data_IF_964397649284
#
_entry.id   IF_964397649284
#
_cell.length_a   1.000
_cell.length_b   1.000
_cell.length_c   1.000
_cell.angle_alpha   90.00
_cell.angle_beta   90.00
_cell.angle_gamma   90.00
#
_symmetry.space_group_name_H-M   'P 1'
#
loop_
_entity.id
_entity.type
_entity.pdbx_description
1 polymer ?
#
# COMPACT_ATOMS: atom_id res chain seq x y z
N UNK A 1 -4.95 -29.61 -13.07
CA UNK A 1 -5.82 -29.55 -12.11
C UNK A 1 -6.50 -28.84 -12.31
N UNK A 2 -7.95 -29.51 -11.31
CA UNK A 2 -9.25 -28.88 -10.97
C UNK A 2 -9.12 -27.96 -9.33
N UNK A 3 -9.92 -27.20 -9.80
CA UNK A 3 -10.42 -26.04 -9.00
C UNK A 3 -10.63 -26.56 -7.56
N UNK A 4 -11.59 -28.14 -7.15
CA UNK A 4 -11.40 -28.74 -6.05
C UNK A 4 -10.17 -29.45 -5.96
N UNK A 5 -9.13 -29.87 -6.46
CA UNK A 5 -8.06 -30.47 -6.18
C UNK A 5 -7.29 -29.39 -5.36
N UNK A 6 -7.07 -28.19 -6.20
CA UNK A 6 -6.20 -27.29 -5.60
C UNK A 6 -7.18 -26.24 -3.97
N UNK A 7 -8.49 -26.68 -4.03
CA UNK A 7 -8.72 -26.15 -2.76
C UNK A 7 -8.41 -26.97 -1.64
N UNK A 8 -8.56 -28.59 -1.83
CA UNK A 8 -8.43 -29.59 -1.00
C UNK A 8 -6.83 -29.04 -0.56
N UNK A 9 -5.55 -28.78 -1.70
CA UNK A 9 -4.48 -28.63 -0.72
C UNK A 9 -4.90 -27.16 0.02
N UNK A 10 -4.89 -26.11 -0.22
CA UNK A 10 -5.08 -25.24 -0.07
C UNK A 10 -5.50 -24.74 1.10
N UNK A 11 -6.88 -25.04 1.60
CA UNK A 11 -7.92 -24.84 2.19
C UNK A 11 -7.75 -24.78 3.87
N UNK A 12 -6.54 -25.23 4.13
CA UNK A 12 -5.91 -25.31 5.32
C UNK A 12 -4.53 -24.67 5.28
N UNK A 13 -3.78 -25.07 4.53
CA UNK A 13 -2.56 -24.68 4.19
C UNK A 13 -2.16 -23.24 3.13
N UNK A 14 -2.30 -21.99 3.40
CA UNK A 14 -2.28 -20.94 2.22
C UNK A 14 -2.02 -19.99 3.12
N UNK A 15 -0.39 -19.21 2.81
CA UNK A 15 -0.17 -17.98 2.99
C UNK A 15 -0.85 -17.10 3.49
N UNK A 16 -2.18 -16.75 2.66
CA UNK A 16 -2.56 -16.00 2.42
C UNK A 16 -3.98 -15.82 3.81
N UNK A 17 -3.68 -17.27 4.38
CA UNK A 17 -4.80 -17.88 5.51
C UNK A 17 -4.25 -17.27 6.64
N UNK A 18 -5.51 -16.59 7.29
CA UNK A 18 -5.67 -15.98 8.87
C UNK A 18 -6.71 -16.60 9.23
N UNK A 19 -6.08 -17.22 10.39
CA UNK A 19 -7.25 -17.81 11.29
C UNK A 19 -7.21 -16.80 12.77
N UNK A 20 -7.92 -16.67 13.06
CA UNK A 20 -8.48 -15.57 14.22
C UNK A 20 -10.06 -15.60 15.01
N UNK A 21 -9.95 -15.57 16.41
CA UNK A 21 -11.08 -15.14 16.68
C UNK A 21 -12.24 -16.27 16.42
N UNK A 22 -12.18 -17.59 16.02
CA UNK A 22 -12.77 -18.84 15.98
C UNK A 22 -13.31 -18.47 14.42
N UNK A 23 -12.75 -16.84 13.51
CA UNK A 23 -12.90 -17.26 12.23
C UNK A 23 -12.19 -17.37 11.05
N UNK A 24 -12.37 -17.46 10.11
CA UNK A 24 -11.23 -17.82 8.93
C UNK A 24 -11.39 -17.14 7.85
N UNK A 25 -10.56 -16.00 7.39
CA UNK A 25 -10.12 -14.86 6.51
C UNK A 25 -9.15 -15.10 5.33
N UNK A 26 -8.92 -14.97 4.57
CA UNK A 26 -7.93 -15.25 3.40
C UNK A 26 -7.80 -13.89 2.49
N UNK A 27 -6.67 -13.57 2.83
CA UNK A 27 -5.82 -12.31 1.79
C UNK A 27 -5.70 -12.59 0.41
N UNK A 28 -5.51 -13.45 -0.51
CA UNK A 28 -5.40 -13.20 -1.24
C UNK A 28 -6.29 -12.70 -2.41
N UNK A 29 -5.21 -11.88 -3.38
CA UNK A 29 -5.64 -11.26 -4.56
C UNK A 29 -7.22 -12.01 -5.06
N UNK A 30 -8.06 -10.77 -5.31
CA UNK A 30 -9.59 -11.12 -6.08
C UNK A 30 -10.56 -11.83 -4.88
N UNK A 31 -10.10 -11.72 -3.95
CA UNK A 31 -10.94 -12.32 -3.35
C UNK A 31 -12.45 -11.59 -2.34
N UNK A 32 -13.02 -11.27 -3.11
CA UNK A 32 -14.51 -9.97 -2.48
C UNK A 32 -14.93 -10.30 -1.18
N UNK A 33 -14.94 -11.35 -0.36
CA UNK A 33 -15.26 -11.28 0.72
C UNK A 33 -14.07 -11.22 2.04
N UNK A 34 -13.03 -11.02 1.67
CA UNK A 34 -11.94 -12.06 2.65
C UNK A 34 -12.14 -12.78 3.16
N UNK A 35 -12.82 -13.93 2.64
CA UNK A 35 -13.25 -15.12 3.01
C UNK A 35 -12.21 -16.38 2.89
N UNK A 36 -12.01 -17.05 3.55
CA UNK A 36 -11.82 -18.58 3.36
C UNK A 36 -12.89 -19.70 2.59
N UNK A 37 -12.91 -19.67 1.42
CA UNK A 37 -13.87 -20.30 0.91
C UNK A 37 -13.59 -21.04 -0.34
N UNK A 38 -14.51 -21.94 -0.76
CA UNK A 38 -14.39 -22.22 -2.26
C UNK A 38 -14.59 -21.10 -3.72
N UNK A 39 -15.73 -20.68 -2.86
CA UNK A 39 -16.58 -19.85 -3.82
C UNK A 39 -15.69 -18.91 -4.09
N UNK A 40 -15.60 -17.82 -3.35
CA UNK A 40 -14.86 -16.39 -3.06
C UNK A 40 -13.47 -16.76 -3.72
N UNK A 41 -12.33 -17.85 -3.73
CA UNK A 41 -11.13 -17.96 -3.66
C UNK A 41 -10.69 -17.06 -4.77
N UNK A 42 -9.65 -16.52 -4.86
CA UNK A 42 -9.06 -15.88 -6.37
C UNK A 42 -8.24 -16.65 -6.81
N UNK A 43 -7.01 -17.18 -6.61
CA UNK A 43 -6.57 -18.38 -7.28
C UNK A 43 -6.95 -19.39 -7.62
N UNK A 44 -7.51 -20.29 -7.03
CA UNK A 44 -7.87 -21.40 -7.80
C UNK A 44 -9.07 -21.65 -8.92
N UNK A 45 -9.83 -20.64 -9.01
CA UNK A 45 -10.42 -20.60 -10.38
C UNK A 45 -10.40 -20.18 -10.96
N UNK A 46 -10.54 -20.85 -12.76
CA UNK A 46 -10.38 -20.59 -14.15
C UNK A 46 -10.63 -19.17 -14.68
N UNK A 47 -11.80 -18.93 -13.70
CA UNK A 47 -12.95 -17.65 -13.73
C UNK A 47 -12.90 -16.72 -12.43
N UNK A 48 -12.30 -15.59 -11.97
CA UNK A 48 -11.97 -14.50 -11.17
C UNK A 48 -12.66 -13.45 -11.54
N UNK A 49 -13.17 -12.40 -10.10
CA UNK A 49 -13.45 -11.20 -10.70
C UNK A 49 -13.12 -10.37 -9.33
N UNK A 50 -12.22 -9.43 -9.17
CA UNK A 50 -11.10 -8.45 -8.12
C UNK A 50 -12.10 -6.97 -8.26
N UNK A 51 -12.26 -6.32 -7.46
CA UNK A 51 -12.19 -4.67 -7.28
C UNK A 51 -11.17 -4.22 -6.68
N UNK A 52 -10.62 -3.28 -7.18
CA UNK A 52 -9.86 -2.83 -6.53
C UNK A 52 -9.73 -1.08 -6.95
N UNK A 53 -9.12 -0.13 -5.44
CA UNK A 53 -9.24 1.51 -5.89
C UNK A 53 -8.05 1.43 -7.36
N UNK A 54 -9.01 2.56 -8.25
CA UNK A 54 -7.63 3.00 -8.86
C UNK A 54 -6.82 3.69 -8.38
N UNK A 55 -5.33 3.60 -9.06
CA UNK A 55 -3.97 4.05 -8.32
C UNK A 55 -4.43 5.98 -7.85
N UNK A 56 -4.44 6.23 -8.97
CA UNK A 56 -4.78 8.15 -8.85
C UNK A 56 -5.84 8.18 -7.94
N UNK A 57 -6.41 7.26 -7.58
CA UNK A 57 -7.53 7.22 -5.62
C UNK A 57 -8.68 7.99 -7.04
N UNK A 58 -8.87 7.90 -7.84
CA UNK A 58 -10.19 8.39 -8.85
C UNK A 58 -11.08 7.34 -9.74
N UNK A 59 -12.28 6.66 -9.01
CA UNK A 59 -12.51 5.38 -9.56
C UNK A 59 -12.45 3.90 -9.10
N UNK A 60 -12.39 3.21 -10.36
CA UNK A 60 -12.44 1.93 -9.28
C UNK A 60 -11.66 0.83 -10.67
N UNK A 61 -10.58 0.29 -10.25
CA UNK A 61 -10.31 -0.94 -11.29
C UNK A 61 -11.08 -2.35 -11.54
N UNK A 62 -11.33 -2.75 -12.06
CA UNK A 62 -12.20 -4.18 -12.31
C UNK A 62 -10.77 -5.25 -12.79
N UNK A 63 -10.35 -6.29 -11.93
CA UNK A 63 -9.43 -7.17 -12.04
C UNK A 63 -10.45 -8.47 -12.68
N UNK A 64 -9.82 -8.90 -13.83
CA UNK A 64 -10.63 -10.62 -14.24
C UNK A 64 -9.60 -11.15 -14.95
N UNK A 65 -9.87 -12.45 -14.57
CA UNK A 65 -8.41 -13.34 -15.39
C UNK A 65 -8.94 -13.89 -16.66
N UNK A 66 -7.70 -13.74 -17.32
CA UNK A 66 -7.97 -13.92 -19.23
C UNK A 66 -8.44 -15.71 -19.18
N UNK A 67 -9.22 -16.33 -20.23
CA UNK A 67 -9.18 -17.93 -20.37
C UNK A 67 -8.32 -18.70 -21.06
N UNK A 68 -7.31 -17.74 -21.35
CA UNK A 68 -6.03 -18.24 -22.06
C UNK A 68 -4.90 -17.70 -21.32
N UNK A 69 -3.84 -18.45 -21.08
CA UNK A 69 -2.63 -17.95 -20.26
C UNK A 69 -2.38 -18.43 -18.54
N UNK A 70 -3.53 -19.62 -18.34
CA UNK A 70 -3.53 -19.85 -17.22
C UNK A 70 -2.33 -20.13 -16.24
N UNK A 71 -1.20 -20.28 -17.15
CA UNK A 71 0.32 -20.93 -16.27
C UNK A 71 1.01 -19.49 -16.62
N UNK A 72 0.84 -18.75 -16.86
CA UNK A 72 1.45 -17.46 -17.31
C UNK A 72 0.66 -16.26 -16.35
N UNK A 73 1.24 -16.04 -15.25
CA UNK A 73 1.15 -15.38 -13.84
C UNK A 73 0.84 -14.19 -14.47
N UNK A 74 2.11 -13.20 -14.78
CA UNK A 74 2.63 -12.28 -15.45
C UNK A 74 0.93 -11.66 -16.27
N UNK A 75 0.43 -12.22 -17.58
CA UNK A 75 -0.39 -11.93 -18.11
C UNK A 75 -1.74 -12.38 -17.81
N UNK A 76 -2.10 -13.48 -17.15
CA UNK A 76 -2.98 -14.03 -16.50
C UNK A 76 -4.38 -13.38 -16.26
N UNK A 77 -4.39 -11.76 -16.03
CA UNK A 77 -5.19 -10.55 -15.39
C UNK A 77 -5.21 -9.84 -16.60
N UNK A 78 -6.35 -9.39 -16.50
CA UNK A 78 -6.80 -8.30 -17.08
C UNK A 78 -7.32 -7.04 -16.26
N UNK A 79 -6.98 -6.22 -16.08
CA UNK A 79 -7.14 -4.87 -15.30
C UNK A 79 -7.96 -3.47 -16.33
N UNK A 80 -9.46 -3.37 -15.67
CA UNK A 80 -9.80 -2.69 -16.92
C UNK A 80 -10.06 -1.38 -15.17
N UNK A 81 -9.94 -0.26 -15.67
CA UNK A 81 -9.87 1.04 -14.66
C UNK A 81 -11.34 1.47 -15.25
N UNK A 82 -12.29 1.86 -14.53
CA UNK A 82 -13.42 2.39 -14.78
C UNK A 82 -13.60 3.82 -14.12
N UNK A 83 -13.23 4.84 -14.49
CA UNK A 83 -13.24 6.63 -13.94
C UNK A 83 -14.36 7.05 -14.74
N UNK A 84 -16.05 6.82 -13.73
CA UNK A 84 -16.96 7.24 -14.39
C UNK A 84 -17.46 7.84 -12.81
N UNK A 85 -18.76 8.55 -12.77
CA UNK A 85 -19.92 8.54 -11.85
C UNK A 85 -20.61 7.56 -11.33
N UNK A 86 -20.42 7.26 -9.86
CA UNK A 86 -21.06 6.08 -9.35
C UNK A 86 -21.87 5.17 -9.56
N UNK A 87 -22.97 6.00 -10.14
CA UNK A 87 -24.00 4.87 -11.20
C UNK A 87 -23.41 4.22 -12.58
N UNK A 88 -22.72 4.97 -12.84
CA UNK A 88 -22.50 4.61 -14.21
C UNK A 88 -21.28 3.44 -14.29
N UNK A 89 -20.00 3.54 -13.11
CA UNK A 89 -19.38 2.50 -12.74
C UNK A 89 -20.15 1.23 -12.39
N UNK A 90 -20.98 1.47 -11.18
CA UNK A 90 -21.98 0.29 -10.91
C UNK A 90 -22.40 -0.20 -11.93
N UNK A 91 -23.01 0.56 -12.91
CA UNK A 91 -23.73 -0.17 -13.97
C UNK A 91 -23.03 -0.84 -15.62
N UNK A 92 -21.90 -0.03 -15.45
CA UNK A 92 -20.94 -0.98 -16.19
C UNK A 92 -19.90 -2.56 -15.81
N UNK A 93 -19.96 -2.55 -14.48
CA UNK A 93 -19.35 -3.27 -13.64
C UNK A 93 -20.31 -4.92 -13.86
N UNK A 94 -21.69 -4.64 -13.28
CA UNK A 94 -22.70 -5.20 -13.60
C UNK A 94 -22.68 -5.76 -15.05
N UNK A 95 -22.55 -4.76 -16.01
CA UNK A 95 -23.32 -5.12 -17.42
C UNK A 95 -21.86 -5.87 -18.08
N UNK A 96 -20.46 -5.97 -17.23
CA UNK A 96 -19.24 -7.01 -17.90
C UNK A 96 -19.41 -8.25 -17.71
N UNK A 97 -20.49 -8.44 -16.20
CA UNK A 97 -20.52 -9.78 -15.85
C UNK A 97 -21.85 -10.10 -16.16
N UNK A 98 -22.67 -9.52 -16.33
CA UNK A 98 -23.88 -10.20 -16.36
C UNK A 98 -23.82 -10.06 -18.52
N UNK A 99 -23.74 -9.67 -19.49
CA UNK A 99 -23.17 -9.68 -21.08
C UNK A 99 -22.42 -10.60 -20.82
N UNK A 100 -21.41 -11.33 -20.51
CA UNK A 100 -19.99 -12.19 -21.02
C UNK A 100 -20.47 -13.75 -20.04
N UNK A 101 -21.60 -13.26 -19.27
CA UNK A 101 -21.89 -14.58 -18.19
C UNK A 101 -20.63 -14.75 -17.84
N UNK A 102 -19.56 -14.32 -17.32
CA UNK A 102 -18.37 -14.56 -17.13
C UNK A 102 -18.48 -15.38 -15.64
N UNK A 103 -18.94 -14.61 -14.49
CA UNK A 103 -19.55 -15.47 -13.35
C UNK A 103 -20.72 -14.68 -12.41
N UNK A 104 -21.59 -15.00 -12.79
CA UNK A 104 -22.93 -14.18 -12.49
C UNK A 104 -23.62 -14.64 -10.97
N UNK A 105 -23.07 -15.67 -10.45
CA UNK A 105 -22.97 -15.72 -8.98
C UNK A 105 -22.21 -14.57 -7.94
N UNK A 106 -21.46 -13.91 -8.70
CA UNK A 106 -20.89 -12.96 -8.12
C UNK A 106 -21.18 -11.59 -8.32
N UNK A 107 -22.34 -11.66 -9.26
CA UNK A 107 -22.61 -10.39 -9.80
C UNK A 107 -23.29 -9.16 -8.72
N UNK A 108 -24.37 -9.37 -7.73
CA UNK A 108 -24.55 -8.47 -6.67
C UNK A 108 -23.12 -8.22 -5.96
N UNK A 109 -22.43 -9.11 -5.46
CA UNK A 109 -21.32 -9.04 -4.19
C UNK A 109 -20.24 -7.68 -5.23
N UNK A 110 -19.58 -8.13 -6.71
CA UNK A 110 -19.00 -7.42 -7.33
C UNK A 110 -19.56 -5.95 -7.15
N UNK A 111 -20.78 -5.53 -7.17
CA UNK A 111 -21.55 -4.36 -7.51
C UNK A 111 -21.58 -4.32 -5.66
N UNK A 112 -21.70 -4.71 -5.03
CA UNK A 112 -21.41 -4.01 -3.49
C UNK A 112 -20.04 -3.40 -3.21
N UNK A 113 -18.88 -4.23 -3.01
CA UNK A 113 -17.61 -4.07 -3.40
C UNK A 113 -17.31 -3.09 -3.88
N UNK A 114 -18.01 -2.55 -5.25
CA UNK A 114 -17.34 -1.11 -6.27
C UNK A 114 -17.97 -0.45 -5.61
N UNK A 115 -19.31 -0.21 -4.80
CA UNK A 115 -19.44 1.05 -4.11
C UNK A 115 -18.96 1.05 -3.44
N UNK A 116 -18.51 0.09 -2.51
CA UNK A 116 -17.69 0.37 -1.16
C UNK A 116 -16.31 1.25 -1.70
N UNK A 117 -15.44 0.75 -2.57
CA UNK A 117 -14.45 0.91 -3.16
C UNK A 117 -14.45 2.46 -3.75
N UNK A 118 -15.40 2.63 -4.23
CA UNK A 118 -15.55 3.98 -4.56
C UNK A 118 -15.84 5.00 -3.78
N UNK A 119 -16.41 4.90 -2.84
CA UNK A 119 -16.79 5.36 -1.50
C UNK A 119 -15.56 5.61 -0.85
N UNK A 120 -14.69 4.97 -0.77
CA UNK A 120 -13.23 4.64 0.20
C UNK A 120 -12.25 5.70 -0.54
N UNK A 121 -12.17 5.76 -1.41
CA UNK A 121 -11.37 6.10 -2.57
C UNK A 121 -12.10 8.12 -2.03
N UNK A 122 -13.10 8.72 -2.07
CA UNK A 122 -13.51 9.81 -1.65
C UNK A 122 -12.99 10.24 -0.55
N UNK A 123 -12.46 9.35 0.52
CA UNK A 123 -12.28 9.21 1.83
C UNK A 123 -10.89 9.57 2.11
N UNK A 124 -9.78 9.32 1.25
CA UNK A 124 -8.53 8.89 0.99
C UNK A 124 -7.98 10.00 0.56
N UNK A 125 -8.71 11.29 0.21
CA UNK A 125 -8.22 12.85 -0.38
C UNK A 125 -7.32 12.91 1.34
N UNK A 126 -5.71 13.63 1.37
CA UNK A 126 -5.94 14.03 2.96
C UNK A 126 -6.45 15.22 3.04
N UNK A 127 -7.43 15.30 4.53
CA UNK A 127 -8.34 16.52 4.96
C UNK A 127 -7.38 17.26 4.77
N UNK A 128 -7.90 18.71 4.20
CA UNK A 128 -7.17 19.77 4.58
C UNK A 128 -7.08 20.36 5.94
N UNK A 129 -5.99 20.29 6.34
CA UNK A 129 -5.94 20.63 8.35
C UNK A 129 -5.15 19.79 9.00
N UNK A 130 -5.21 18.30 8.72
CA UNK A 130 -3.84 17.91 9.52
C UNK A 130 -2.44 17.98 9.54
N UNK A 131 -2.26 19.85 10.02
CA UNK A 131 -0.71 20.00 10.28
C UNK A 131 -0.29 18.50 11.03
N UNK A 132 0.81 18.39 10.75
CA UNK A 132 1.37 17.02 11.55
C UNK A 132 2.38 18.17 12.24
N UNK A 133 1.98 18.17 13.80
CA UNK A 133 3.26 18.42 14.52
C UNK A 133 3.99 18.05 15.18
N UNK A 134 5.23 17.80 14.04
CA UNK A 134 6.03 17.04 14.34
C UNK A 134 6.78 16.67 16.23
N UNK A 135 6.95 15.44 16.38
CA UNK A 135 7.53 15.13 17.40
C UNK A 135 9.42 15.96 17.63
N UNK A 136 9.53 17.09 17.72
CA UNK A 136 10.47 17.87 18.36
C UNK A 136 10.45 17.56 19.93
N UNK A 137 10.96 16.45 20.00
CA UNK A 137 11.19 15.99 21.49
C UNK A 137 12.16 14.65 21.58
N UNK A 138 13.39 14.68 20.74
CA UNK A 138 14.44 13.81 20.92
C UNK A 138 15.45 14.76 21.46
N UNK A 139 15.69 15.13 22.34
CA UNK A 139 16.89 16.47 22.44
C UNK A 139 18.51 15.51 22.60
N UNK A 140 19.01 15.82 21.95
CA UNK A 140 19.89 15.62 21.95
C UNK A 140 21.25 16.53 22.23
N UNK A 141 21.79 16.79 23.24
CA UNK A 141 22.53 17.77 23.90
C UNK A 141 23.39 18.70 22.39
N UNK A 142 23.40 19.50 22.23
CA UNK A 142 24.43 20.53 21.71
C UNK A 142 25.36 21.29 22.94
N UNK A 143 26.54 20.29 22.83
CA UNK A 143 27.53 21.11 23.67
C UNK A 143 27.59 22.40 23.08
N UNK A 144 27.95 23.82 24.07
CA UNK A 144 28.05 24.89 23.64
C UNK A 144 29.74 25.14 23.17
N UNK A 145 30.03 25.05 21.76
CA UNK A 145 31.61 24.98 21.51
C UNK A 145 31.61 27.07 21.25
N UNK A 146 33.20 27.41 22.12
CA UNK A 146 32.77 28.75 21.99
C UNK A 146 33.12 29.48 20.84
N UNK A 147 32.96 30.36 20.69
CA UNK A 147 32.98 31.33 18.80
C UNK A 147 34.16 31.63 18.77
N UNK A 148 35.05 30.86 17.54
CA UNK A 148 36.40 30.71 17.01
C UNK A 148 36.18 32.09 15.88
N UNK A 149 36.30 32.94 16.92
CA UNK A 149 36.05 34.74 16.13
C UNK A 149 37.38 35.32 16.64
N UNK A 150 38.87 34.91 17.65
CA UNK A 150 39.69 35.69 18.11
C UNK A 150 40.78 34.80 17.65
N UNK A 151 41.15 34.85 16.58
CA UNK A 151 41.91 34.16 15.79
C UNK A 151 43.14 35.29 14.39
N UNK A 152 42.86 36.70 14.43
CA UNK A 152 43.10 37.46 13.95
C UNK A 152 43.82 38.54 14.60
N UNK A 153 44.39 38.76 15.74
CA UNK A 153 45.52 39.58 16.62
C UNK A 153 46.47 38.82 16.82
N UNK A 154 47.65 38.45 15.88
CA UNK A 154 48.98 38.09 16.52
C UNK A 154 49.77 37.87 15.43
N UNK A 155 49.94 39.34 14.80
CA UNK A 155 51.27 39.35 13.63
C UNK A 155 51.69 40.60 14.15
N UNK A 156 51.04 41.47 14.89
CA UNK A 156 51.86 42.49 15.14
C UNK A 156 52.29 42.85 16.69
N UNK A 157 53.88 42.78 16.95
CA UNK A 157 53.90 42.60 18.29
C UNK A 157 54.83 41.11 18.42
N UNK A 158 56.21 40.93 17.71
CA UNK A 158 56.60 39.85 17.73
C UNK A 158 57.22 39.59 19.32
N UNK A 159 56.67 38.70 20.58
CA UNK A 159 57.88 38.48 21.33
C UNK A 159 57.18 36.64 21.60
N UNK A 160 58.54 36.05 21.70
CA UNK A 160 58.67 34.66 21.90
C UNK A 160 58.16 34.12 23.31
N UNK A 161 57.93 32.73 23.36
CA UNK A 161 57.37 32.44 24.44
C UNK A 161 58.49 32.36 25.59
N UNK A 162 58.53 33.01 26.99
CA UNK A 162 59.42 32.32 27.54
C UNK A 162 58.73 31.05 29.21
N UNK A 163 59.54 30.14 29.18
CA UNK A 163 59.73 29.10 29.81
C UNK A 163 59.80 29.13 31.38
N UNK A 164 59.58 28.21 32.06
CA UNK A 164 58.97 28.23 33.64
C UNK A 164 59.82 28.11 34.58
N UNK A 165 60.23 29.46 34.60
CA UNK A 165 61.20 30.41 35.55
C UNK A 165 61.37 32.10 35.34
N UNK A 166 60.66 32.64 35.02
CA UNK A 166 60.13 33.92 35.16
C UNK A 166 61.28 35.11 34.82
N UNK A 167 62.08 35.16 33.59
CA UNK A 167 62.75 36.62 33.68
C UNK A 167 63.15 36.71 31.97
N UNK A 168 63.45 37.29 31.71
CA UNK A 168 63.90 37.55 29.90
C UNK A 168 65.23 37.57 29.97
N UNK A 169 66.14 37.37 29.06
CA UNK A 169 67.10 37.19 28.28
C UNK A 169 66.90 38.06 26.99
N UNK A 170 68.00 38.95 26.67
CA UNK A 170 67.78 39.86 25.74
C UNK A 170 67.75 39.59 24.33
#
# INVERSE_FOLDING_TARGET
>A
MSAHLQWMVVRNCSSFLIKRNKQTYSTEPNNLKARNSFRYNGLIHRKTVGVEPAADGKGVVVVIKRRSGQRKPATSYVRTTINKNARATLSSIRHMIRKNKYRPDLRMLVGRVGRQQAVSSLEHQPRPGRLHLGNTAARSFRVMEPSRALQDLGSTLGLHPLDASGTPEL
#
